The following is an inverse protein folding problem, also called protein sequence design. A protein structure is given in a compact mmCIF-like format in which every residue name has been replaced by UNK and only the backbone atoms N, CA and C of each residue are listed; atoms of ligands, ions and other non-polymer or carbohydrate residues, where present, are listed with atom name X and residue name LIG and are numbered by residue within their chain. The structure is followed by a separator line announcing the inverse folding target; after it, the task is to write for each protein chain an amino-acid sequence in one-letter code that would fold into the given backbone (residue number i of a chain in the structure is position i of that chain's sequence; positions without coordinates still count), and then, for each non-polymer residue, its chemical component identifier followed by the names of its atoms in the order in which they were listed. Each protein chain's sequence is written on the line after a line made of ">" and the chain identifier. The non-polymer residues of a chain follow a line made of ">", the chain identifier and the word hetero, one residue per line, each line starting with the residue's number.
data_IF_595178756950
#
_entry.id   IF_595178756950
#
_cell.length_a   1.000
_cell.length_b   1.000
_cell.length_c   1.000
_cell.angle_alpha   90.00
_cell.angle_beta   90.00
_cell.angle_gamma   90.00
#
_symmetry.space_group_name_H-M   'P 1'
#
loop_
_entity.id
_entity.type
_entity.pdbx_description
1 polymer ?
#
# COMPACT_ATOMS: atom_id res chain seq x y z
N UNK A 1 10.25 -15.45 2.25
CA UNK A 1 8.11 -15.48 2.01
C UNK A 1 8.41 -15.67 0.37
N UNK A 2 7.65 -16.59 -0.16
CA UNK A 2 8.09 -17.25 -1.60
C UNK A 2 6.93 -15.96 -2.35
N UNK A 3 7.60 -15.83 -3.37
CA UNK A 3 7.31 -14.55 -4.59
C UNK A 3 5.78 -14.70 -4.52
N UNK A 4 5.18 -15.44 -4.52
CA UNK A 4 3.12 -16.03 -4.75
C UNK A 4 3.11 -15.24 -2.99
N UNK A 5 3.45 -15.37 -1.87
CA UNK A 5 3.02 -14.87 -0.52
C UNK A 5 3.86 -13.32 -0.40
N UNK A 6 4.30 -13.25 -1.44
CA UNK A 6 4.95 -11.34 -1.45
C UNK A 6 3.60 -10.40 -2.21
N UNK A 7 3.20 -11.15 -3.51
CA UNK A 7 1.80 -10.86 -4.24
C UNK A 7 0.96 -10.90 -3.39
N UNK A 8 0.06 -12.21 -2.52
CA UNK A 8 -0.48 -11.78 -1.56
C UNK A 8 -0.59 -10.46 -0.60
N UNK A 9 0.15 -10.53 -0.02
CA UNK A 9 0.87 -9.33 0.53
C UNK A 9 0.77 -7.67 0.04
N UNK A 10 1.15 -7.28 -1.27
CA UNK A 10 1.25 -6.19 -2.06
C UNK A 10 -0.59 -6.26 -2.24
N UNK A 11 -1.30 -7.04 -2.93
CA UNK A 11 -2.64 -7.21 -2.92
C UNK A 11 -3.45 -6.83 -1.88
N UNK A 12 -3.33 -7.27 -0.39
CA UNK A 12 -3.74 -6.69 0.83
C UNK A 12 -3.16 -5.24 1.18
N UNK A 13 -2.01 -4.81 0.63
CA UNK A 13 -1.72 -3.33 0.91
C UNK A 13 -2.68 -2.24 0.01
N UNK A 14 -2.48 -2.97 -1.36
CA UNK A 14 -3.36 -1.88 -2.39
C UNK A 14 -4.69 -2.15 -1.81
N UNK A 15 -5.01 -3.13 -1.14
CA UNK A 15 -6.88 -2.98 -1.12
C UNK A 15 -6.74 -2.16 0.21
N UNK A 16 -5.81 -2.21 1.36
CA UNK A 16 -6.24 -1.31 2.30
C UNK A 16 -6.10 0.38 1.68
N UNK A 17 -5.55 0.36 0.83
CA UNK A 17 -4.91 1.56 0.33
C UNK A 17 -6.50 1.73 -0.56
N UNK A 18 -7.14 1.03 -1.12
CA UNK A 18 -8.13 1.32 -1.38
C UNK A 18 -9.31 1.77 -0.94
N UNK A 19 -9.27 1.44 0.39
CA UNK A 19 -10.60 1.47 1.75
C UNK A 19 -10.50 3.19 1.97
N UNK A 20 -9.11 3.99 1.85
CA UNK A 20 -9.22 4.62 2.49
C UNK A 20 -8.87 5.94 1.43
N UNK A 21 -9.20 4.92 0.03
CA UNK A 21 -9.79 6.29 -1.34
C UNK A 21 -11.35 6.54 -1.38
N UNK A 22 -12.09 5.27 -0.85
CA UNK A 22 -13.25 5.15 -0.57
C UNK A 22 -13.55 6.08 0.82
N UNK A 23 -13.02 6.25 1.68
CA UNK A 23 -12.99 7.33 3.19
C UNK A 23 -12.69 8.36 2.65
N UNK A 24 -11.91 8.89 2.40
CA UNK A 24 -11.58 10.51 1.91
C UNK A 24 -12.41 10.92 0.80
N UNK A 25 -13.25 10.20 -0.36
CA UNK A 25 -14.26 10.34 -0.64
C UNK A 25 -15.59 10.72 -0.01
N UNK A 26 -15.73 9.53 0.88
CA UNK A 26 -17.14 9.69 1.64
C UNK A 26 -17.34 10.93 2.92
N UNK A 27 -16.13 11.22 3.37
CA UNK A 27 -16.50 11.69 4.39
C UNK A 27 -15.33 13.31 4.37
N UNK A 28 -15.79 14.76 4.94
CA UNK A 28 -15.36 15.49 5.01
C UNK A 28 -14.21 15.58 6.38
N UNK A 29 -13.59 15.16 5.82
CA UNK A 29 -12.22 14.94 6.80
C UNK A 29 -11.44 16.83 7.25
N UNK A 30 -11.33 16.97 8.18
CA UNK A 30 -10.45 18.12 8.55
C UNK A 30 -9.50 18.09 8.19
N UNK A 31 -8.47 19.42 8.05
CA UNK A 31 -6.79 19.14 7.47
C UNK A 31 -6.23 17.95 8.41
N UNK A 32 -6.53 18.38 9.81
CA UNK A 32 -5.17 17.83 10.66
C UNK A 32 -5.31 15.93 10.25
N UNK A 33 -6.87 15.62 10.03
CA UNK A 33 -7.44 14.40 10.14
C UNK A 33 -6.91 14.10 8.60
N UNK A 34 -6.83 14.58 7.57
CA UNK A 34 -6.43 14.76 5.97
C UNK A 34 -5.18 14.21 5.97
N UNK A 35 -4.24 15.05 6.72
CA UNK A 35 -2.50 15.12 6.86
C UNK A 35 -2.06 13.44 7.15
N UNK A 36 -2.74 13.06 8.57
CA UNK A 36 -2.72 11.74 9.25
C UNK A 36 -3.12 10.11 8.00
N UNK A 37 -4.31 10.53 7.18
CA UNK A 37 -4.65 9.80 6.08
C UNK A 37 -3.64 9.65 5.41
N UNK A 38 -3.15 10.80 4.37
CA UNK A 38 -2.18 11.16 3.83
C UNK A 38 -0.56 9.93 3.84
N UNK A 39 -0.47 10.62 5.24
CA UNK A 39 0.63 9.87 5.79
C UNK A 39 0.87 8.39 6.05
N UNK A 40 -0.77 7.87 6.28
CA UNK A 40 -0.88 6.42 6.67
C UNK A 40 -1.01 5.88 5.42
N UNK A 41 -1.40 6.61 3.87
CA UNK A 41 -1.27 6.35 2.82
C UNK A 41 -0.13 6.22 2.01
N UNK A 42 0.49 7.12 2.24
CA UNK A 42 2.35 6.92 1.82
C UNK A 42 2.54 5.82 2.43
N UNK A 43 2.67 5.39 3.84
CA UNK A 43 3.49 4.45 4.54
C UNK A 43 3.34 2.68 3.65
N UNK A 44 1.93 2.45 3.36
CA UNK A 44 1.44 1.83 2.66
C UNK A 44 1.87 1.46 0.99
N UNK A 45 1.83 2.97 0.48
CA UNK A 45 2.65 2.75 -0.94
C UNK A 45 3.89 2.66 -0.75
N UNK A 46 4.71 2.63 0.25
CA UNK A 46 5.99 2.73 0.03
C UNK A 46 6.47 1.47 0.66
N UNK A 47 5.55 0.21 1.82
CA UNK A 47 6.32 -0.99 2.03
C UNK A 47 5.15 -1.71 0.68
N UNK A 48 4.68 -1.43 -0.16
CA UNK A 48 4.04 -2.12 -1.04
C UNK A 48 5.03 -1.97 -2.14
N UNK A 49 5.76 -0.79 -2.90
CA UNK A 49 6.76 -0.91 -3.54
C UNK A 49 8.22 -1.77 -2.69
N UNK A 50 8.12 -1.81 -1.56
CA UNK A 50 9.30 -2.62 -1.32
C UNK A 50 9.25 -3.89 -1.75
N UNK A 51 8.19 -4.28 -0.99
CA UNK A 51 7.89 -5.96 -1.65
C UNK A 51 7.80 -6.44 -3.10
N UNK A 52 7.41 -5.40 -4.27
CA UNK A 52 7.35 -5.00 -5.27
C UNK A 52 9.05 -5.18 -5.59
N UNK A 53 9.99 -4.22 -5.08
CA UNK A 53 11.33 -4.55 -5.07
C UNK A 53 12.03 -6.10 -5.39
N UNK A 54 11.87 -6.10 -3.65
CA UNK A 54 12.35 -7.21 -3.71
C UNK A 54 11.39 -8.91 -4.83
N UNK A 55 10.16 -8.91 -4.86
CA UNK A 55 9.92 -9.95 -6.19
C UNK A 55 10.76 -9.50 -7.49
N UNK A 56 10.73 -8.45 -7.85
CA UNK A 56 11.53 -8.02 -8.50
C UNK A 56 12.97 -8.07 -9.08
N UNK A 57 13.73 -8.58 -7.88
CA UNK A 57 14.78 -8.40 -7.45
C UNK A 57 14.85 -10.49 -7.61
N UNK A 58 13.72 -10.99 -7.18
CA UNK A 58 13.99 -12.65 -6.98
C UNK A 58 13.78 -13.11 -8.07
N UNK A 59 13.25 -12.46 -9.52
CA UNK A 59 12.54 -12.84 -10.64
C UNK A 59 14.03 -12.53 -11.30
N UNK A 60 14.18 -11.56 -11.38
CA UNK A 60 15.57 -11.18 -12.24
C UNK A 60 16.75 -12.28 -12.45
N UNK A 61 16.89 -12.91 -11.03
CA UNK A 61 17.86 -13.90 -10.77
C UNK A 61 17.58 -15.07 -10.76
N UNK A 62 16.53 -15.05 -11.13
CA UNK A 62 16.25 -16.95 -11.79
C UNK A 62 16.27 -16.92 -13.20
#
# INVERSE_FOLDING_TARGET
>A
MAIPEKCDRVSALLDRLKKYDTIVKGDNFGPEAMDDLKSNAKGIVDESKEELDQIKSEVDSW
#
